data_IF_155088019689
#
_entry.id   IF_155088019689
#
_cell.length_a   1.000
_cell.length_b   1.000
_cell.length_c   1.000
_cell.angle_alpha   90.00
_cell.angle_beta   90.00
_cell.angle_gamma   90.00
#
_symmetry.space_group_name_H-M   'P 1'
#
loop_
_entity.id
_entity.type
_entity.pdbx_description
1 polymer ?
#
# COMPACT_ATOMS: atom_id res chain seq x y z
N UNK A 1 33.20 -37.25 7.48
CA UNK A 1 31.94 -37.69 7.79
C UNK A 1 31.17 -36.56 8.07
N UNK A 2 30.18 -36.30 7.79
CA UNK A 2 28.79 -34.63 8.07
C UNK A 2 29.02 -33.82 7.57
N UNK A 3 27.66 -33.18 7.21
CA UNK A 3 27.61 -31.77 7.14
C UNK A 3 27.47 -31.18 6.15
N UNK A 4 26.92 -30.38 5.01
CA UNK A 4 25.75 -30.16 4.98
C UNK A 4 25.01 -30.10 3.35
N UNK A 5 23.78 -30.16 3.48
CA UNK A 5 23.15 -29.91 2.40
C UNK A 5 22.94 -28.36 1.82
N UNK A 6 23.32 -28.48 0.97
CA UNK A 6 22.86 -27.43 -0.31
C UNK A 6 21.53 -27.55 -0.86
N UNK A 7 20.63 -27.47 -0.49
CA UNK A 7 19.44 -27.17 -1.04
C UNK A 7 19.03 -26.02 -1.31
N UNK A 8 19.77 -25.48 -2.57
CA UNK A 8 19.21 -23.97 -3.05
C UNK A 8 17.98 -24.49 -3.51
N UNK A 9 16.99 -24.28 -3.01
CA UNK A 9 15.40 -24.22 -3.58
C UNK A 9 15.50 -22.99 -5.01
N UNK A 10 15.92 -23.51 -5.99
CA UNK A 10 15.48 -22.70 -6.71
C UNK A 10 13.78 -23.03 -7.07
N UNK A 11 13.85 -21.52 -7.11
CA UNK A 11 12.22 -21.35 -7.21
C UNK A 11 11.67 -21.67 -9.02
N UNK A 12 10.65 -22.65 -9.37
CA UNK A 12 9.80 -23.14 -10.05
C UNK A 12 9.75 -22.00 -11.04
N UNK A 13 9.64 -21.75 -12.38
CA UNK A 13 9.34 -20.42 -13.29
C UNK A 13 7.98 -20.37 -12.74
N UNK A 14 7.79 -19.51 -12.83
CA UNK A 14 5.84 -18.66 -12.34
C UNK A 14 5.28 -19.60 -13.64
N UNK A 15 4.39 -20.16 -13.53
CA UNK A 15 3.05 -20.90 -14.43
C UNK A 15 2.94 -19.83 -15.60
N UNK A 16 2.61 -19.73 -17.10
CA UNK A 16 2.15 -19.02 -17.84
C UNK A 16 0.56 -18.62 -17.24
N UNK A 17 0.27 -19.42 -16.99
CA UNK A 17 -1.22 -18.82 -16.10
C UNK A 17 -1.46 -18.08 -15.03
N UNK A 18 -0.24 -17.80 -14.01
CA UNK A 18 -0.17 -17.11 -13.07
C UNK A 18 0.08 -15.81 -13.48
N UNK A 19 0.65 -15.63 -14.93
CA UNK A 19 1.32 -14.09 -15.61
C UNK A 19 0.16 -13.95 -16.12
N UNK A 20 -0.64 -14.66 -16.56
CA UNK A 20 -2.23 -14.00 -17.39
C UNK A 20 -2.87 -13.63 -16.37
N UNK A 21 -2.87 -14.40 -15.44
CA UNK A 21 -4.29 -14.03 -13.82
C UNK A 21 -3.39 -12.67 -13.25
N UNK A 22 -2.17 -12.33 -13.34
CA UNK A 22 -1.43 -11.38 -12.62
C UNK A 22 -2.16 -10.18 -13.96
N UNK A 23 -1.84 -10.46 -15.19
CA UNK A 23 -2.09 -9.10 -15.98
C UNK A 23 -3.80 -9.20 -15.68
N UNK A 24 -4.17 -9.87 -16.35
CA UNK A 24 -6.46 -9.83 -15.59
C UNK A 24 -6.38 -9.17 -14.36
N UNK A 25 -6.03 -9.36 -13.32
CA UNK A 25 -6.05 -8.50 -11.88
C UNK A 25 -5.43 -7.14 -11.82
N UNK A 26 -4.45 -6.77 -12.36
CA UNK A 26 -3.87 -5.57 -13.45
C UNK A 26 -4.28 -4.56 -13.96
N UNK A 27 -5.05 -5.08 -14.72
CA UNK A 27 -6.27 -4.48 -15.48
C UNK A 27 -7.55 -4.41 -15.31
N UNK A 28 -8.21 -5.07 -13.96
CA UNK A 28 -9.15 -4.57 -13.63
C UNK A 28 -9.64 -3.96 -12.39
N UNK A 29 -8.30 -4.29 -11.49
CA UNK A 29 -8.01 -2.91 -10.64
C UNK A 29 -7.74 -1.56 -11.32
N UNK A 30 -6.79 -1.54 -12.49
CA UNK A 30 -6.59 0.28 -12.80
C UNK A 30 -8.23 0.88 -13.79
N UNK A 31 -9.01 -0.49 -13.94
CA UNK A 31 -10.05 0.04 -14.43
C UNK A 31 -10.98 0.24 -13.29
N UNK A 32 -11.17 -0.23 -12.25
CA UNK A 32 -12.09 -0.25 -11.26
C UNK A 32 -11.65 1.47 -9.95
N UNK A 33 -10.34 1.16 -10.30
CA UNK A 33 -9.74 2.88 -9.94
C UNK A 33 -10.19 3.82 -10.74
N UNK A 34 -10.21 4.05 -12.18
CA UNK A 34 -10.81 4.48 -12.61
C UNK A 34 -11.93 5.39 -12.53
N UNK A 35 -13.09 4.12 -12.50
CA UNK A 35 -14.14 4.49 -12.24
C UNK A 35 -14.29 4.90 -10.97
N UNK A 36 -13.83 4.67 -9.72
CA UNK A 36 -13.56 4.92 -8.07
C UNK A 36 -13.45 6.46 -8.21
N UNK A 37 -12.43 6.96 -9.13
CA UNK A 37 -11.98 8.31 -9.72
C UNK A 37 -12.86 8.99 -10.15
N UNK A 38 -13.54 8.61 -10.96
CA UNK A 38 -14.59 9.23 -11.87
C UNK A 38 -16.11 9.39 -11.12
N UNK A 39 -16.27 8.83 -10.04
CA UNK A 39 -17.40 9.19 -9.10
C UNK A 39 -17.43 9.56 -7.69
N UNK A 40 -15.77 9.90 -7.36
CA UNK A 40 -15.23 10.99 -5.65
C UNK A 40 -14.88 12.22 -6.72
N UNK A 41 -16.02 12.45 -7.37
CA UNK A 41 -15.23 14.42 -7.93
C UNK A 41 -15.56 14.97 -6.56
N UNK A 42 -15.52 14.61 -5.23
CA UNK A 42 -15.78 15.30 -4.33
C UNK A 42 -14.68 15.72 -3.34
N UNK A 43 -13.72 14.95 -3.23
CA UNK A 43 -12.97 14.81 -2.01
C UNK A 43 -12.07 14.12 -2.99
N UNK A 44 -10.66 15.26 -3.24
CA UNK A 44 -9.24 15.46 -3.58
C UNK A 44 -8.34 14.54 -2.98
N UNK A 45 -8.48 13.04 -2.69
CA UNK A 45 -7.75 11.96 -2.03
C UNK A 45 -7.66 10.87 -2.56
N UNK A 46 -6.53 10.58 -2.81
CA UNK A 46 -6.02 9.76 -3.65
C UNK A 46 -6.06 8.24 -2.97
N UNK A 47 -6.33 6.97 -3.75
CA UNK A 47 -6.27 5.70 -2.94
C UNK A 47 -5.38 5.79 -2.14
N UNK A 48 -3.95 5.89 -2.06
CA UNK A 48 -3.54 5.93 -0.98
C UNK A 48 -3.47 6.69 0.18
N UNK A 49 -3.99 8.09 0.38
CA UNK A 49 -4.74 8.50 1.34
C UNK A 49 -5.71 7.54 2.03
N UNK A 50 -6.68 7.46 1.26
CA UNK A 50 -7.75 6.54 1.33
C UNK A 50 -7.27 5.45 2.38
N UNK A 51 -6.58 4.91 2.11
CA UNK A 51 -6.29 3.30 2.29
C UNK A 51 -5.35 4.33 4.19
N UNK A 52 -4.61 4.98 3.66
CA UNK A 52 -3.90 5.30 4.87
C UNK A 52 -5.38 5.92 5.96
N UNK A 53 -5.86 6.42 5.89
CA UNK A 53 -7.18 6.88 7.00
C UNK A 53 -8.51 5.77 7.40
N UNK A 54 -8.49 5.16 6.08
CA UNK A 54 -8.69 3.49 6.90
C UNK A 54 -8.13 2.57 7.79
N UNK A 55 -6.91 2.88 7.40
CA UNK A 55 -6.16 2.02 8.40
C UNK A 55 -6.24 2.87 9.78
N UNK A 56 -6.19 4.27 10.06
CA UNK A 56 -5.93 4.89 10.96
C UNK A 56 -7.39 5.15 11.60
N UNK A 57 -8.22 5.02 11.09
CA UNK A 57 -9.88 4.56 11.54
C UNK A 57 -9.97 3.45 12.22
N UNK A 58 -9.55 2.45 11.50
CA UNK A 58 -9.49 0.43 12.10
C UNK A 58 -8.13 0.49 13.27
N UNK A 59 -7.21 0.96 12.92
CA UNK A 59 -6.02 0.24 13.81
C UNK A 59 -5.27 1.12 15.08
N UNK A 60 -6.55 2.82 14.98
CA UNK A 60 -6.02 3.56 15.70
C UNK A 60 -5.00 4.13 15.05
N UNK A 61 -4.03 5.46 16.23
CA UNK A 61 -2.74 6.39 16.12
C UNK A 61 -1.98 4.86 15.47
N UNK A 62 -0.90 5.44 14.69
CA UNK A 62 0.16 4.67 14.08
C UNK A 62 1.27 6.00 13.79
N UNK A 63 2.58 5.01 14.02
CA UNK A 63 3.99 5.64 13.46
C UNK A 63 3.90 6.20 12.08
N UNK A 64 4.00 7.18 11.51
CA UNK A 64 5.01 7.13 10.09
C UNK A 64 5.78 5.71 9.29
N UNK A 65 6.52 5.57 10.02
CA UNK A 65 7.62 3.70 9.55
C UNK A 65 6.19 2.90 9.79
N UNK A 66 5.02 2.80 10.66
CA UNK A 66 4.38 1.49 10.92
C UNK A 66 4.01 2.10 9.62
N UNK A 67 3.10 3.01 9.07
CA UNK A 67 2.40 3.50 7.91
C UNK A 67 2.67 2.63 6.70
N UNK A 68 4.11 2.94 6.78
CA UNK A 68 4.89 3.26 5.33
C UNK A 68 5.13 1.59 4.96
N UNK A 69 5.75 1.03 6.21
CA UNK A 69 5.56 -0.43 6.32
C UNK A 69 4.49 -1.48 5.90
N UNK A 70 3.36 -1.12 6.29
CA UNK A 70 2.43 -1.50 6.17
C UNK A 70 1.72 -1.05 4.24
N UNK A 71 1.92 -0.12 4.01
CA UNK A 71 1.74 0.65 3.19
C UNK A 71 2.76 -0.05 1.45
N UNK A 72 3.67 -0.73 1.89
CA UNK A 72 4.91 -1.02 1.38
C UNK A 72 5.12 0.30 0.61
N UNK A 73 5.27 1.20 1.44
CA UNK A 73 5.85 2.87 0.79
C UNK A 73 7.47 3.29 1.20
N UNK A 74 8.14 3.75 1.00
CA UNK A 74 9.14 4.38 1.42
C UNK A 74 8.48 5.41 2.52
N UNK A 75 9.42 5.64 3.44
CA UNK A 75 8.93 6.87 4.54
C UNK A 75 8.68 7.86 4.30
N UNK A 76 9.37 8.77 3.09
CA UNK A 76 9.62 9.86 2.70
C UNK A 76 8.11 10.11 1.59
N UNK A 77 7.71 9.17 0.94
CA UNK A 77 6.75 8.86 0.44
C UNK A 77 5.07 8.72 1.39
N UNK A 78 5.16 8.33 2.08
CA UNK A 78 4.59 7.93 3.37
C UNK A 78 4.04 9.97 4.19
N UNK A 79 5.58 10.09 4.67
CA UNK A 79 5.41 11.48 4.89
C UNK A 79 4.66 12.40 3.96
N UNK A 80 5.10 12.32 2.65
CA UNK A 80 4.01 13.13 1.74
C UNK A 80 2.91 12.92 1.72
N UNK A 81 2.31 11.85 2.07
CA UNK A 81 1.20 11.24 1.89
C UNK A 81 0.43 11.94 3.16
N UNK A 82 0.96 11.84 4.73
CA UNK A 82 0.45 12.01 5.62
C UNK A 82 0.46 13.53 5.82
N UNK A 83 1.73 14.44 5.31
CA UNK A 83 1.18 15.78 4.94
C UNK A 83 0.31 16.26 4.05
N UNK A 84 0.10 15.62 3.37
CA UNK A 84 -0.97 16.15 2.03
C UNK A 84 -2.91 16.22 2.75
N UNK A 85 -2.67 14.97 3.95
CA UNK A 85 -3.84 14.51 4.45
C UNK A 85 -4.17 15.45 5.71
N UNK A 86 -2.60 16.11 6.56
CA UNK A 86 -2.97 16.87 7.57
C UNK A 86 -3.36 18.46 6.92
N UNK A 87 -3.03 18.69 5.61
CA UNK A 87 -3.54 19.70 5.27
C UNK A 87 -4.67 20.13 4.71
N UNK A 88 -5.00 18.41 4.54
CA UNK A 88 -7.24 18.74 4.09
C UNK A 88 -7.75 18.27 5.51
N UNK A 89 -7.26 18.76 7.07
CA UNK A 89 -7.58 18.35 8.32
C UNK A 89 -8.12 17.06 8.49
N UNK A 90 -7.59 16.11 7.60
CA UNK A 90 -8.03 14.95 7.64
C UNK A 90 -7.49 13.56 8.81
N UNK A 91 -6.29 14.26 9.58
CA UNK A 91 -5.27 13.38 10.39
C UNK A 91 -4.56 15.01 11.12
N UNK A 92 -3.86 14.40 12.19
CA UNK A 92 -3.56 15.06 13.33
C UNK A 92 -2.28 14.51 13.38
N UNK A 93 -0.88 15.23 13.49
CA UNK A 93 0.30 14.84 13.82
C UNK A 93 0.37 15.18 15.88
N UNK A 94 0.89 14.11 16.43
CA UNK A 94 1.45 14.41 17.87
C UNK A 94 2.63 13.90 17.59
N UNK A 95 3.65 14.78 18.30
CA UNK A 95 5.05 14.22 18.59
C UNK A 95 4.79 12.89 19.62
N UNK A 96 6.17 12.26 19.93
CA UNK A 96 5.76 10.62 20.47
C UNK A 96 6.56 11.43 21.79
N UNK A 97 6.35 11.09 22.76
CA UNK A 97 6.54 11.65 24.21
C UNK A 97 8.32 11.23 24.25
#
# INVERSE_FOLDING_TARGET
>A
MAKKTESASASAPVSASAVRAAGAVLVTVGRLRRRIRSVNDTADITLSQASVLARLSKSGPATASDLAALEGVRPQSMATTIGSLSRLGLVERHADP
#
